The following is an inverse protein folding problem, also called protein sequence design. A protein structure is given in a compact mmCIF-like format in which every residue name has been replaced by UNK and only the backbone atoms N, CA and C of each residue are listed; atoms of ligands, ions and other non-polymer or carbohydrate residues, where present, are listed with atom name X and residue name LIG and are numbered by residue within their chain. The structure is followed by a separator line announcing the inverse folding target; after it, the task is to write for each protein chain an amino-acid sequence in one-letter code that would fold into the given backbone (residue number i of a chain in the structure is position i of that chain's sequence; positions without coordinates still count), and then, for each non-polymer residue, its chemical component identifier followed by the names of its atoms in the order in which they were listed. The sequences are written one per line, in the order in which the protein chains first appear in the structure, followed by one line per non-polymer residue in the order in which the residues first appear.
data_IF_277341378595
#
_entry.id   IF_277341378595
#
_cell.length_a   1.000
_cell.length_b   1.000
_cell.length_c   1.000
_cell.angle_alpha   90.00
_cell.angle_beta   90.00
_cell.angle_gamma   90.00
#
_symmetry.space_group_name_H-M   'P 1'
#
loop_
_entity.id
_entity.type
_entity.pdbx_description
1 polymer ?
#
# COMPACT_ATOMS: atom_id res chain seq x y z
N UNK A 1 10.15 -4.03 16.13
CA UNK A 1 10.20 -4.06 14.39
C UNK A 1 9.61 -5.27 13.84
N UNK A 2 9.06 -4.64 12.85
CA UNK A 2 8.54 -5.13 11.71
C UNK A 2 8.97 -6.04 10.48
N UNK A 3 8.70 -6.99 10.28
CA UNK A 3 9.93 -7.16 8.61
C UNK A 3 9.23 -6.74 7.18
N UNK A 4 9.81 -5.91 6.67
CA UNK A 4 9.45 -5.45 5.26
C UNK A 4 9.40 -6.96 4.11
N UNK A 5 8.08 -6.93 3.87
CA UNK A 5 8.52 -8.53 2.94
C UNK A 5 8.29 -7.50 1.33
N UNK A 6 8.14 -6.50 0.97
CA UNK A 6 7.85 -5.92 0.00
C UNK A 6 8.60 -4.16 0.11
N UNK A 7 9.40 -3.99 -0.62
CA UNK A 7 10.43 -2.89 -0.40
C UNK A 7 9.04 -1.52 -0.76
N UNK A 8 9.21 -0.11 -0.31
CA UNK A 8 8.56 1.06 -0.05
C UNK A 8 9.14 1.22 -1.99
N UNK A 9 7.93 1.50 -2.56
CA UNK A 9 8.38 2.75 -3.59
C UNK A 9 7.97 3.53 -4.05
N UNK A 10 8.94 4.64 -4.07
CA UNK A 10 8.62 6.17 -4.28
C UNK A 10 7.34 6.54 -5.44
N UNK A 11 6.52 7.44 -4.89
CA UNK A 11 5.14 7.61 -5.63
C UNK A 11 5.39 8.78 -6.93
N UNK A 12 5.31 7.48 -8.08
CA UNK A 12 5.48 8.37 -9.25
C UNK A 12 4.23 8.54 -9.84
N UNK A 13 2.89 9.11 -9.99
CA UNK A 13 1.91 9.11 -10.59
C UNK A 13 2.21 9.65 -12.11
N UNK A 14 2.01 9.39 -13.28
CA UNK A 14 2.34 9.47 -14.17
C UNK A 14 0.68 10.78 -15.11
N UNK A 15 -0.56 9.93 -14.86
CA UNK A 15 -2.13 10.96 -15.46
C UNK A 15 -2.78 11.63 -14.07
N UNK A 16 -3.04 12.73 -14.00
CA UNK A 16 -4.05 12.84 -12.84
C UNK A 16 -3.16 12.58 -11.07
N UNK A 17 -4.22 12.59 -10.48
CA UNK A 17 -4.08 12.82 -9.34
C UNK A 17 -4.43 11.26 -8.73
N UNK A 18 -3.62 11.19 -8.29
CA UNK A 18 -3.59 9.63 -7.30
C UNK A 18 -4.01 9.66 -5.54
N UNK A 19 -4.43 8.68 -5.09
CA UNK A 19 -4.33 8.29 -3.89
C UNK A 19 -3.49 7.42 -3.43
N UNK A 20 -2.36 7.56 -2.94
CA UNK A 20 -1.61 6.81 -2.28
C UNK A 20 -2.35 6.21 -0.57
N UNK A 21 -2.21 4.97 -0.46
CA UNK A 21 -3.06 4.69 1.34
C UNK A 21 -2.15 3.78 1.77
N UNK A 22 -2.16 4.33 2.80
CA UNK A 22 -1.57 3.55 3.87
C UNK A 22 -2.22 2.88 4.94
N UNK A 23 -2.39 1.21 4.65
CA UNK A 23 -3.64 0.63 5.59
C UNK A 23 -2.74 -0.40 6.43
N UNK A 24 -3.56 -0.40 7.95
CA UNK A 24 -2.90 -1.20 8.99
C UNK A 24 -3.95 -1.79 9.70
N UNK A 25 -3.73 -3.58 9.61
CA UNK A 25 -4.20 -4.49 10.25
C UNK A 25 -3.48 -5.24 11.08
N UNK A 26 -4.28 -5.70 11.99
CA UNK A 26 -4.12 -6.49 13.50
C UNK A 26 -3.69 -7.76 12.93
N UNK A 27 -2.82 -8.32 13.36
CA UNK A 27 -2.14 -10.15 13.10
C UNK A 27 -3.37 -10.80 14.11
N UNK A 28 -3.85 -11.24 13.88
CA UNK A 28 -4.10 -12.69 15.01
C UNK A 28 -3.72 -13.68 15.61
N UNK A 29 -2.95 -13.85 14.45
CA UNK A 29 -1.90 -15.33 14.75
C UNK A 29 -0.94 -14.88 15.73
N UNK A 30 -0.06 -13.61 15.67
CA UNK A 30 1.14 -13.20 16.31
C UNK A 30 2.01 -12.81 15.10
N UNK A 31 3.27 -12.76 15.52
CA UNK A 31 4.16 -11.98 14.47
C UNK A 31 4.92 -12.89 13.19
N UNK A 32 4.95 -12.49 11.77
CA UNK A 32 5.75 -13.21 10.67
C UNK A 32 4.54 -14.18 10.54
N UNK A 33 3.07 -14.38 10.64
CA UNK A 33 2.43 -15.22 9.83
C UNK A 33 1.56 -14.81 8.36
N UNK A 34 1.84 -13.54 8.13
CA UNK A 34 1.66 -13.21 6.82
C UNK A 34 2.28 -13.55 5.82
N UNK A 35 1.35 -14.28 4.37
CA UNK A 35 2.20 -14.34 3.28
C UNK A 35 2.60 -13.13 2.57
N UNK A 36 3.88 -13.26 1.90
CA UNK A 36 3.86 -12.56 0.42
C UNK A 36 2.75 -11.88 -0.44
N UNK A 37 2.59 -10.91 -0.94
CA UNK A 37 2.24 -10.89 -2.48
C UNK A 37 2.47 -12.11 -3.33
N UNK A 38 1.64 -12.79 -3.92
CA UNK A 38 2.05 -13.94 -4.60
C UNK A 38 2.70 -13.67 -5.79
N UNK A 39 2.34 -12.30 -6.40
CA UNK A 39 2.69 -11.72 -8.30
C UNK A 39 4.01 -11.04 -7.43
N UNK A 40 4.33 -11.11 -8.58
CA UNK A 40 5.86 -9.85 -8.50
C UNK A 40 5.31 -8.53 -8.94
N UNK A 41 4.38 -8.56 -9.89
CA UNK A 41 3.92 -7.37 -10.18
C UNK A 41 3.73 -6.45 -9.15
N UNK A 42 3.61 -5.23 -8.91
CA UNK A 42 2.53 -4.33 -8.35
C UNK A 42 1.48 -3.87 -7.98
N UNK A 43 1.44 -4.21 -9.85
CA UNK A 43 -0.40 -4.05 -10.54
C UNK A 43 -1.22 -4.60 -9.64
N UNK A 44 -2.25 -3.95 -9.99
CA UNK A 44 -3.83 -4.94 -9.67
C UNK A 44 -4.15 -5.49 -8.28
N UNK A 45 -2.78 -4.98 -7.34
CA UNK A 45 -2.94 -5.43 -6.18
C UNK A 45 -4.32 -4.75 -5.46
N UNK A 46 -4.62 -6.07 -4.56
CA UNK A 46 -6.25 -5.58 -3.83
C UNK A 46 -5.62 -6.08 -2.64
N UNK A 47 -6.00 -4.55 -1.41
CA UNK A 47 -5.64 -4.64 -0.34
C UNK A 47 -6.76 -5.60 0.38
N UNK A 48 -8.18 -5.57 0.26
CA UNK A 48 -9.19 -6.27 0.32
C UNK A 48 -8.81 -8.46 0.47
N UNK A 49 -8.30 -8.67 -0.72
CA UNK A 49 -8.13 -10.06 -1.15
C UNK A 49 -7.12 -10.50 -0.23
N UNK A 50 -5.99 -9.57 -0.50
CA UNK A 50 -4.60 -9.80 0.94
C UNK A 50 -5.03 -9.87 2.44
N UNK A 51 -6.11 -8.82 2.50
CA UNK A 51 -6.60 -9.06 4.29
C UNK A 51 -7.27 -10.74 4.29
N UNK A 52 -8.16 -10.82 3.06
CA UNK A 52 -8.96 -11.80 3.12
C UNK A 52 -8.09 -13.18 3.41
N UNK A 53 -6.69 -13.51 2.70
CA UNK A 53 -5.85 -14.65 2.06
C UNK A 53 -4.72 -14.75 3.70
N UNK A 54 -4.90 -13.55 4.32
CA UNK A 54 -3.66 -13.43 5.44
C UNK A 54 -5.03 -13.82 7.04
N UNK A 55 -6.29 -13.91 6.24
CA UNK A 55 -6.94 -13.92 7.69
C UNK A 55 -7.30 -12.03 8.78
N UNK A 56 -6.78 -11.18 7.78
CA UNK A 56 -6.13 -10.12 9.09
C UNK A 56 -7.41 -9.27 9.24
N UNK A 57 -9.09 -9.61 8.83
CA UNK A 57 -10.17 -8.89 9.14
C UNK A 57 -9.94 -7.51 8.90
N UNK A 58 -10.90 -6.74 9.73
CA UNK A 58 -10.75 -5.00 9.27
C UNK A 58 -9.71 -4.37 9.60
N UNK A 59 -9.35 -3.38 8.82
CA UNK A 59 -8.33 -2.61 8.99
C UNK A 59 -8.62 -1.52 10.12
N UNK A 60 -7.81 -1.36 11.01
CA UNK A 60 -7.35 -0.81 12.38
C UNK A 60 -7.20 0.89 11.84
N UNK A 61 -6.54 1.19 11.44
CA UNK A 61 -6.50 2.68 10.93
C UNK A 61 -5.82 2.42 9.16
N UNK A 62 -6.40 4.00 8.46
CA UNK A 62 -6.63 3.42 7.14
C UNK A 62 -6.43 5.26 7.35
N UNK A 63 -4.51 6.16 6.48
CA UNK A 63 -4.76 7.36 5.96
C UNK A 63 -4.07 7.36 4.74
N UNK A 64 -4.48 8.52 4.25
CA UNK A 64 -4.00 8.57 2.46
C UNK A 64 -3.65 10.01 2.27
N UNK A 65 -3.13 10.16 0.77
CA UNK A 65 -2.72 11.80 0.48
C UNK A 65 -2.48 11.18 -0.93
N UNK A 66 -3.19 12.80 -1.38
CA UNK A 66 -3.26 12.83 -2.92
C UNK A 66 -1.65 13.14 -3.17
N UNK A 67 -1.44 12.64 -4.76
CA UNK A 67 -0.05 12.92 -4.96
C UNK A 67 -0.30 13.14 -7.02
N UNK A 68 -0.15 13.89 -7.44
CA UNK A 68 0.45 13.96 -8.78
C UNK A 68 1.72 14.61 -9.55
N UNK A 69 1.96 14.13 -10.54
CA UNK A 69 3.02 14.58 -11.26
C UNK A 69 3.58 16.02 -10.66
N UNK A 70 4.89 15.95 -10.42
CA UNK A 70 5.39 17.55 -10.70
C UNK A 70 5.50 18.33 -11.36
N UNK A 71 4.15 19.25 -11.47
CA UNK A 71 4.40 20.26 -12.47
C UNK A 71 6.04 21.06 -12.83
N UNK A 72 6.37 21.35 -13.91
CA UNK A 72 7.43 22.16 -14.08
C UNK A 72 7.23 23.50 -13.59
N UNK A 73 7.80 24.19 -12.94
CA UNK A 73 7.60 25.57 -12.16
C UNK A 73 7.22 26.52 -13.58
N UNK A 74 6.14 26.88 -13.70
CA UNK A 74 5.45 27.89 -14.53
C UNK A 74 6.04 29.44 -13.72
N UNK A 75 7.36 29.40 -14.33
CA UNK A 75 8.01 31.20 -13.95
C UNK A 75 6.43 32.06 -14.13
N UNK A 76 5.76 32.77 -13.58
CA UNK A 76 4.95 33.90 -13.48
C UNK A 76 5.80 35.34 -13.67
#
# INVERSE_FOLDING_TARGET
AGKEVVSYEVPRPVVGIHRYVFVLYKQARGRQTVRPPTTSSRDCFSTSRFAQDNGLGLPVAVIYFNCQRETAARRR
#
